data_IF_180317845178
#
_entry.id   IF_180317845178
#
_cell.length_a   1.000
_cell.length_b   1.000
_cell.length_c   1.000
_cell.angle_alpha   90.00
_cell.angle_beta   90.00
_cell.angle_gamma   90.00
#
_symmetry.space_group_name_H-M   'P 1'
#
loop_
_entity.id
_entity.type
_entity.pdbx_description
1 polymer ?
#
# COMPACT_ATOMS: atom_id res chain seq x y z
N UNK A 1 -11.28 6.44 10.21
CA UNK A 1 -10.68 7.19 8.83
C UNK A 1 -9.42 7.60 8.40
N UNK A 2 -8.43 7.15 8.45
CA UNK A 2 -7.05 7.76 8.57
C UNK A 2 -6.24 7.82 7.83
N UNK A 3 -6.22 6.53 7.17
CA UNK A 3 -5.57 6.21 5.31
C UNK A 3 -6.44 6.55 4.86
N UNK A 4 -5.83 6.92 3.21
CA UNK A 4 -6.73 7.42 2.06
C UNK A 4 -7.04 5.97 1.36
N UNK A 5 -7.99 5.61 0.84
CA UNK A 5 -8.68 4.20 0.22
C UNK A 5 -7.34 3.39 -0.32
N UNK A 6 -6.80 4.31 -1.21
CA UNK A 6 -5.92 3.56 -1.89
C UNK A 6 -4.52 3.24 -1.33
N UNK A 7 -4.03 4.04 -0.24
CA UNK A 7 -3.26 3.64 0.82
C UNK A 7 -3.55 2.44 1.48
N UNK A 8 -4.78 2.21 1.92
CA UNK A 8 -5.55 1.43 2.79
C UNK A 8 -5.07 -0.21 1.92
N UNK A 9 -5.87 0.25 0.68
CA UNK A 9 -5.87 -1.10 -0.38
C UNK A 9 -4.88 -2.09 -0.49
N UNK A 10 -3.53 -1.14 -0.77
CA UNK A 10 -2.63 -1.38 -1.16
C UNK A 10 -1.73 -2.19 -0.08
N UNK A 11 -1.82 -2.01 1.24
CA UNK A 11 -1.17 -2.17 2.29
C UNK A 11 -2.12 -3.52 2.76
N UNK A 12 -3.18 -3.52 2.58
CA UNK A 12 -4.26 -5.05 2.93
C UNK A 12 -3.95 -6.03 1.52
N UNK A 13 -3.76 -5.80 0.76
CA UNK A 13 -3.35 -6.57 -0.74
C UNK A 13 -1.59 -7.01 0.17
N UNK A 14 -0.95 -6.65 0.62
CA UNK A 14 0.27 -6.75 0.56
C UNK A 14 0.14 -7.61 2.29
N UNK A 15 -0.37 -7.21 3.10
CA UNK A 15 0.27 -7.56 4.44
C UNK A 15 -0.81 -8.51 4.86
N UNK A 16 -1.98 -8.42 4.69
CA UNK A 16 -3.31 -9.19 4.85
C UNK A 16 -3.54 -10.26 4.15
N UNK A 17 -3.95 -9.95 2.41
CA UNK A 17 -3.62 -10.87 0.90
C UNK A 17 -2.54 -11.79 1.17
N UNK A 18 -1.54 -10.87 1.85
CA UNK A 18 -0.01 -11.72 1.48
C UNK A 18 0.34 -11.92 -0.05
N UNK A 19 -0.25 -11.00 -1.28
CA UNK A 19 -0.08 -11.30 -2.44
C UNK A 19 1.29 -10.36 -2.63
N UNK A 20 2.28 -10.48 -3.70
CA UNK A 20 3.27 -10.23 -4.35
C UNK A 20 3.17 -9.11 -4.67
N UNK A 21 4.55 -8.22 -5.27
CA UNK A 21 4.33 -7.01 -5.93
C UNK A 21 4.20 -7.31 -7.74
N UNK A 22 3.50 -8.40 -8.06
CA UNK A 22 3.62 -8.73 -9.28
C UNK A 22 2.22 -9.27 -9.59
N UNK A 23 1.79 -9.79 -7.97
CA UNK A 23 0.39 -10.21 -8.60
C UNK A 23 -0.34 -8.59 -7.89
N UNK A 24 -0.50 -7.96 -7.21
CA UNK A 24 -0.71 -6.74 -6.99
C UNK A 24 -0.92 -5.56 -8.26
N UNK A 25 0.12 -5.88 -8.90
CA UNK A 25 0.74 -5.03 -10.42
C UNK A 25 -0.36 -5.65 -11.30
N UNK A 26 -0.51 -7.01 -11.36
CA UNK A 26 -1.32 -6.97 -12.57
C UNK A 26 -2.67 -6.96 -11.49
N UNK A 27 -3.42 -7.16 -10.53
CA UNK A 27 -4.92 -7.02 -9.79
C UNK A 27 -5.48 -5.82 -10.33
N UNK A 28 -3.98 -4.60 -10.12
CA UNK A 28 -4.62 -3.73 -10.08
C UNK A 28 -4.27 -2.76 -11.01
N UNK A 29 -3.58 -3.60 -12.15
CA UNK A 29 -2.94 -3.05 -13.82
C UNK A 29 -2.70 -1.89 -13.56
N UNK A 30 -1.53 -2.27 -12.99
CA UNK A 30 -0.66 -0.76 -12.59
C UNK A 30 0.89 -1.00 -12.47
N UNK A 31 2.31 -0.16 -13.18
CA UNK A 31 3.57 -0.99 -13.02
C UNK A 31 4.12 -1.29 -12.05
N UNK A 32 4.86 -2.36 -12.00
CA UNK A 32 5.12 -2.69 -10.43
C UNK A 32 6.10 -1.95 -9.69
N UNK A 33 6.60 -0.63 -10.55
CA UNK A 33 7.29 0.16 -9.52
C UNK A 33 6.32 1.31 -9.02
N UNK A 34 4.99 1.29 -9.49
CA UNK A 34 3.73 2.03 -8.84
C UNK A 34 3.63 1.21 -7.61
N UNK A 35 3.66 -0.36 -8.03
CA UNK A 35 3.26 -0.57 -6.51
C UNK A 35 4.20 -0.33 -5.64
N UNK A 36 5.61 -0.70 -5.79
CA UNK A 36 6.50 -0.35 -5.19
C UNK A 36 6.64 1.00 -4.10
N UNK A 37 6.54 2.14 -5.16
CA UNK A 37 6.14 3.77 -4.46
C UNK A 37 4.77 4.19 -4.08
N UNK A 38 3.55 3.24 -4.37
CA UNK A 38 2.53 3.09 -3.17
C UNK A 38 2.52 2.50 -2.00
N UNK A 39 3.32 1.54 -1.97
CA UNK A 39 3.17 0.76 -0.70
C UNK A 39 4.51 1.77 0.43
N UNK A 40 5.74 1.94 -0.53
CA UNK A 40 6.45 3.06 0.82
C UNK A 40 5.60 4.24 0.98
N UNK A 41 5.30 5.08 0.44
CA UNK A 41 3.95 6.50 0.34
C UNK A 41 3.06 5.92 1.45
N UNK A 42 2.53 4.84 1.38
CA UNK A 42 1.32 4.52 2.25
C UNK A 42 1.61 4.15 3.44
N UNK A 43 3.12 3.01 3.72
CA UNK A 43 3.77 2.80 4.80
C UNK A 43 4.17 4.47 5.78
N UNK A 44 4.72 4.84 5.02
CA UNK A 44 5.35 6.36 5.50
C UNK A 44 4.33 7.08 6.31
N UNK A 45 2.90 7.25 5.38
CA UNK A 45 1.75 7.95 6.05
C UNK A 45 1.30 6.95 7.48
N UNK A 46 0.91 5.80 7.10
CA UNK A 46 0.95 5.45 8.56
C UNK A 46 1.89 5.43 9.70
N UNK A 47 3.24 5.27 9.43
CA UNK A 47 4.21 5.46 10.71
C UNK A 47 3.94 6.83 10.97
N UNK A 48 3.71 7.92 10.32
CA UNK A 48 3.85 9.24 10.21
C UNK A 48 2.25 9.82 11.89
N UNK A 49 1.50 8.77 11.01
CA UNK A 49 0.33 8.81 12.09
C UNK A 49 -0.03 8.16 13.41
N UNK A 50 0.89 7.45 13.64
CA UNK A 50 1.09 6.21 14.61
C UNK A 50 2.21 6.83 15.38
N UNK A 51 2.97 7.61 14.93
CA UNK A 51 3.72 8.76 15.78
C UNK A 51 2.98 9.80 16.23
N UNK A 52 2.15 10.05 15.84
CA UNK A 52 1.16 11.67 16.45
C UNK A 52 0.22 10.86 17.35
N UNK A 53 0.15 9.42 17.62
CA UNK A 53 -1.01 9.63 18.63
C UNK A 53 0.26 9.27 20.01
#
# INVERSE_FOLDING_TARGET
DTLDKKDREIIFLRHFSNMSYKEISELLNIPIGSVMSRLYYARKKLMEKMKNE
#
